data_IF_938717462019
#
_entry.id   IF_938717462019
#
_cell.length_a   1.000
_cell.length_b   1.000
_cell.length_c   1.000
_cell.angle_alpha   90.00
_cell.angle_beta   90.00
_cell.angle_gamma   90.00
#
_symmetry.space_group_name_H-M   'P 1'
#
loop_
_entity.id
_entity.type
_entity.pdbx_description
1 polymer ?
#
# COMPACT_ATOMS: atom_id res chain seq x y z
N UNK A 1 -2.97 -29.23 -35.69
CA UNK A 1 -2.04 -28.44 -34.81
C UNK A 1 -2.20 -29.26 -33.51
N UNK A 2 -0.49 -29.11 -33.13
CA UNK A 2 -0.53 -29.88 -31.81
C UNK A 2 -1.31 -29.41 -30.47
N UNK A 3 -1.80 -30.59 -29.70
CA UNK A 3 -2.62 -30.68 -28.47
C UNK A 3 -1.32 -30.15 -27.40
N UNK A 4 -1.98 -28.63 -26.35
CA UNK A 4 -1.19 -28.10 -25.99
C UNK A 4 -1.25 -28.65 -24.59
N UNK A 5 -0.04 -29.28 -23.89
CA UNK A 5 -0.36 -29.64 -22.05
C UNK A 5 -1.20 -28.82 -21.28
N UNK A 6 -0.73 -27.85 -21.70
CA UNK A 6 -0.87 -26.87 -20.45
C UNK A 6 -2.14 -25.19 -21.13
N UNK A 7 -1.65 -24.97 -22.33
CA UNK A 7 -2.36 -23.30 -23.14
C UNK A 7 -3.96 -23.96 -23.06
N UNK A 8 -4.63 -23.26 -23.18
CA UNK A 8 -5.85 -23.29 -23.27
C UNK A 8 -7.03 -24.31 -21.96
N UNK A 9 -6.07 -24.57 -21.40
CA UNK A 9 -6.80 -25.53 -19.91
C UNK A 9 -7.02 -24.74 -19.24
N UNK A 10 -8.54 -24.93 -18.85
CA UNK A 10 -8.88 -24.52 -17.52
C UNK A 10 -7.64 -25.05 -15.85
N UNK A 11 -6.94 -24.22 -15.52
CA UNK A 11 -5.63 -24.59 -14.48
C UNK A 11 -6.81 -23.48 -13.90
N UNK A 12 -6.51 -23.83 -12.12
CA UNK A 12 -5.91 -23.00 -10.67
C UNK A 12 -5.70 -21.90 -11.05
N UNK A 13 -5.48 -21.03 -10.99
CA UNK A 13 -4.34 -19.86 -10.77
C UNK A 13 -3.19 -20.47 -9.69
N UNK A 14 -1.96 -19.81 -9.20
CA UNK A 14 -0.87 -20.58 -8.67
C UNK A 14 -1.15 -19.87 -6.89
N UNK A 15 -1.25 -18.33 -7.06
CA UNK A 15 -2.31 -17.69 -6.04
C UNK A 15 -3.50 -17.68 -6.02
N UNK A 16 -4.52 -18.31 -6.52
CA UNK A 16 -6.28 -18.74 -6.15
C UNK A 16 -6.24 -19.09 -4.91
N UNK A 17 -5.36 -19.75 -3.79
CA UNK A 17 -5.63 -20.98 -2.60
C UNK A 17 -5.88 -19.48 -1.57
N UNK A 18 -4.28 -18.63 -2.02
CA UNK A 18 -4.31 -17.91 -0.39
C UNK A 18 -4.91 -16.52 -0.37
N UNK A 19 -5.51 -16.20 -2.09
CA UNK A 19 -6.38 -14.96 -2.28
C UNK A 19 -7.52 -15.58 -1.64
N UNK A 20 -8.23 -17.02 -1.71
CA UNK A 20 -9.64 -17.05 -1.56
C UNK A 20 -9.47 -17.11 -0.15
N UNK A 21 -8.12 -17.80 1.06
CA UNK A 21 -8.42 -18.13 1.84
C UNK A 21 -7.96 -17.07 3.21
N UNK A 22 -7.70 -16.14 2.38
CA UNK A 22 -7.37 -15.00 3.45
C UNK A 22 -5.58 -14.90 3.43
N UNK A 23 -4.90 -16.06 3.30
CA UNK A 23 -3.24 -16.22 3.65
C UNK A 23 -2.91 -15.46 2.85
N UNK A 24 -3.00 -15.08 1.69
CA UNK A 24 -2.43 -13.65 0.59
C UNK A 24 -2.11 -12.67 1.59
N UNK A 25 -1.17 -12.12 2.19
CA UNK A 25 -0.58 -11.43 2.66
C UNK A 25 -0.38 -9.85 1.42
N UNK A 26 -0.40 -8.82 2.44
CA UNK A 26 -0.71 -7.35 1.13
C UNK A 26 -0.01 -6.66 1.74
N UNK A 27 0.22 -5.37 1.18
CA UNK A 27 1.41 -4.62 2.01
C UNK A 27 0.77 -3.83 3.04
N UNK A 28 -0.44 -3.58 3.31
CA UNK A 28 -1.25 -3.39 4.21
C UNK A 28 -1.55 -4.21 5.59
N UNK A 29 -0.98 -5.29 5.32
CA UNK A 29 -1.11 -6.80 6.12
C UNK A 29 -0.17 -6.82 7.45
N UNK A 30 1.00 -6.30 6.57
CA UNK A 30 2.66 -6.09 7.57
C UNK A 30 2.64 -5.00 8.35
N UNK A 31 3.15 -5.60 9.67
CA UNK A 31 3.44 -4.63 10.99
C UNK A 31 4.39 -5.08 11.54
N UNK A 32 5.83 -4.42 11.51
CA UNK A 32 7.33 -4.84 11.66
C UNK A 32 7.10 -3.57 13.05
N UNK A 33 8.43 -4.61 14.40
CA UNK A 33 8.68 -3.66 15.22
C UNK A 33 9.53 -2.35 14.48
N UNK A 34 9.17 -0.90 15.09
CA UNK A 34 9.88 0.14 15.08
C UNK A 34 9.31 0.81 13.72
N UNK A 35 8.15 0.28 12.91
CA UNK A 35 7.22 0.88 11.53
C UNK A 35 6.90 2.21 12.44
N UNK A 36 6.92 3.37 11.83
CA UNK A 36 6.49 4.43 11.59
C UNK A 36 5.31 4.41 10.94
N UNK A 37 4.12 4.84 11.33
CA UNK A 37 2.77 5.29 10.43
C UNK A 37 3.26 6.62 10.02
N UNK A 38 2.47 7.09 8.56
CA UNK A 38 2.85 8.16 7.73
C UNK A 38 1.09 8.64 7.88
N UNK A 39 0.96 9.95 7.69
CA UNK A 39 -0.26 10.90 7.17
C UNK A 39 0.04 11.86 6.30
N UNK A 40 -0.96 11.70 4.78
CA UNK A 40 -0.27 13.27 4.08
C UNK A 40 -1.18 14.20 4.42
N UNK A 41 -0.60 15.42 4.45
CA UNK A 41 -1.38 16.55 4.34
C UNK A 41 -1.09 16.85 2.67
N UNK A 42 -2.36 17.00 2.00
CA UNK A 42 -2.33 17.24 0.43
C UNK A 42 -2.89 18.60 0.23
N UNK A 43 -2.58 19.27 -1.02
CA UNK A 43 -3.11 20.38 -1.45
C UNK A 43 -4.84 20.12 -1.35
N UNK A 44 -5.72 21.22 -1.02
CA UNK A 44 -6.75 21.42 -0.99
C UNK A 44 -7.13 22.18 -2.62
N UNK A 45 -6.02 23.01 -3.20
CA UNK A 45 -6.27 23.57 -4.46
C UNK A 45 -5.97 22.41 -5.49
N UNK A 46 -6.56 22.46 -6.88
CA UNK A 46 -6.12 21.93 -7.84
C UNK A 46 -4.78 22.56 -8.55
N UNK A 47 -4.19 23.82 -8.05
CA UNK A 47 -2.80 24.62 -8.74
C UNK A 47 -3.22 25.64 -7.40
N UNK A 48 -1.47 26.05 -7.22
CA UNK A 48 -1.33 27.04 -6.41
C UNK A 48 0.16 26.78 -6.39
N UNK A 49 0.44 27.76 -5.71
CA UNK A 49 2.38 28.00 -5.40
C UNK A 49 2.17 27.82 -3.88
N UNK A 50 3.07 27.19 -3.67
CA UNK A 50 3.63 26.69 -2.39
C UNK A 50 4.44 27.91 -2.36
N UNK A 51 3.83 28.64 -1.09
CA UNK A 51 5.01 29.86 -0.70
C UNK A 51 5.62 29.41 0.56
N UNK A 52 4.98 28.42 1.84
CA UNK A 52 5.80 28.57 3.45
C UNK A 52 4.84 26.90 3.45
N UNK A 53 5.38 26.43 4.41
CA UNK A 53 4.83 25.08 4.98
C UNK A 53 5.49 25.07 6.53
N UNK A 54 4.69 25.06 7.44
CA UNK A 54 5.10 25.36 8.74
C UNK A 54 4.37 23.77 9.02
N UNK A 55 5.28 23.40 9.74
CA UNK A 55 5.45 21.79 10.35
C UNK A 55 5.52 21.81 12.17
N UNK A 56 5.49 22.93 12.78
CA UNK A 56 5.87 22.69 14.09
C UNK A 56 4.91 22.63 14.89
N UNK A 57 3.76 22.74 14.30
CA UNK A 57 2.27 22.37 15.22
C UNK A 57 2.27 20.93 15.33
N UNK A 58 2.58 20.00 14.30
CA UNK A 58 2.55 18.76 13.71
C UNK A 58 3.98 18.21 14.94
N UNK A 59 5.36 18.70 14.92
CA UNK A 59 5.97 18.28 15.50
C UNK A 59 5.85 18.10 16.49
N UNK A 60 5.19 19.08 17.43
CA UNK A 60 4.98 19.37 19.01
C UNK A 60 4.34 17.53 19.57
N UNK A 61 3.09 16.96 18.65
CA UNK A 61 2.66 16.33 18.84
C UNK A 61 3.15 15.20 19.30
N UNK A 62 2.53 14.71 20.53
CA UNK A 62 3.29 12.91 21.04
C UNK A 62 3.03 11.83 19.80
N UNK A 63 4.47 11.05 19.63
CA UNK A 63 4.29 10.34 18.89
C UNK A 63 4.80 10.66 17.36
N UNK A 64 5.00 11.95 16.81
CA UNK A 64 5.24 12.55 15.59
C UNK A 64 6.81 12.62 16.08
N UNK A 65 7.86 11.81 14.98
CA UNK A 65 9.11 11.80 14.70
C UNK A 65 9.77 12.27 13.08
N UNK A 66 8.94 12.61 12.71
CA UNK A 66 9.19 13.55 11.09
C UNK A 66 7.71 14.01 10.78
#
# INVERSE_FOLDING_TARGET
MAEFSVIGKRKPRVDAREKVTGEAKYAADYSLPGMLWCKLLRSPYPHARILDIDTSRAERLPGVKA
#
